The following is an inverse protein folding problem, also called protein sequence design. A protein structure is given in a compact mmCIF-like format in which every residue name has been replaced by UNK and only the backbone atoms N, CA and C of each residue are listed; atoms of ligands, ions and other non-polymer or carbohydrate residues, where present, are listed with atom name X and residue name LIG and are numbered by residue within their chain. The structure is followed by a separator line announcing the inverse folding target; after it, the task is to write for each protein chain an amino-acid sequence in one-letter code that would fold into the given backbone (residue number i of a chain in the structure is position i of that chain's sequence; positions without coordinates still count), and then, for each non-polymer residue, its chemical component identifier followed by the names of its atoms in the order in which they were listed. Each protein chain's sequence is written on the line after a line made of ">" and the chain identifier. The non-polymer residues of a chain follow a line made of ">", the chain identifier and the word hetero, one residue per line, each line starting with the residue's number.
data_IF_177691571368
#
_entry.id   IF_177691571368
#
_cell.length_a   1.000
_cell.length_b   1.000
_cell.length_c   1.000
_cell.angle_alpha   90.00
_cell.angle_beta   90.00
_cell.angle_gamma   90.00
#
_symmetry.space_group_name_H-M   'P 1'
#
loop_
_entity.id
_entity.type
_entity.pdbx_description
1 polymer ?
#
# COMPACT_ATOMS: atom_id res chain seq x y z
N UNK A 1 13.35 -29.20 -15.96
CA UNK A 1 13.91 -29.89 -15.57
C UNK A 1 14.31 -29.35 -13.94
N UNK A 2 13.45 -29.58 -12.78
CA UNK A 2 13.53 -29.10 -11.66
C UNK A 2 15.25 -28.59 -10.67
N UNK A 3 15.55 -27.67 -10.54
CA UNK A 3 17.13 -27.55 -10.06
C UNK A 3 16.98 -28.40 -8.73
N UNK A 4 18.33 -29.21 -8.55
CA UNK A 4 18.52 -29.76 -7.80
C UNK A 4 18.80 -29.45 -6.32
N UNK A 5 17.98 -28.41 -5.59
CA UNK A 5 18.47 -27.81 -4.83
C UNK A 5 18.66 -29.03 -3.83
N UNK A 6 19.83 -28.70 -2.85
CA UNK A 6 20.02 -29.64 -1.62
C UNK A 6 19.75 -28.82 -0.14
N UNK A 7 18.74 -29.37 0.56
CA UNK A 7 18.52 -28.99 1.96
C UNK A 7 17.04 -28.44 2.13
N UNK A 8 16.20 -28.17 3.40
CA UNK A 8 15.49 -27.48 3.44
C UNK A 8 15.46 -26.32 3.70
N UNK A 9 15.23 -25.01 2.83
CA UNK A 9 14.75 -23.77 2.56
C UNK A 9 13.82 -23.30 3.21
N UNK A 10 13.67 -22.20 3.88
CA UNK A 10 12.34 -21.73 4.74
C UNK A 10 11.70 -21.00 3.76
N UNK A 11 10.66 -21.04 3.17
CA UNK A 11 9.97 -20.33 2.14
C UNK A 11 9.89 -18.79 2.73
N UNK A 12 10.62 -17.95 1.86
CA UNK A 12 10.54 -16.49 2.01
C UNK A 12 8.79 -16.09 1.10
N UNK A 13 7.85 -15.26 2.02
CA UNK A 13 6.96 -14.34 0.83
C UNK A 13 7.25 -13.11 0.54
N UNK A 14 6.59 -12.70 0.03
CA UNK A 14 7.20 -11.34 -1.17
C UNK A 14 6.39 -10.42 -0.55
N UNK A 15 5.71 -10.63 1.32
CA UNK A 15 5.12 -10.02 1.70
C UNK A 15 5.40 -10.26 2.97
N UNK A 16 5.62 -8.98 3.75
CA UNK A 16 6.20 -8.99 5.38
C UNK A 16 5.39 -7.31 5.73
N UNK A 17 4.97 -7.71 7.12
CA UNK A 17 4.57 -6.94 7.92
C UNK A 17 5.85 -6.26 8.57
N UNK A 18 5.68 -5.06 9.41
CA UNK A 18 7.01 -4.32 9.69
C UNK A 18 6.83 -3.23 10.74
N UNK A 19 7.03 -3.39 11.58
CA UNK A 19 7.04 -2.81 13.20
C UNK A 19 8.10 -1.89 13.01
N UNK A 20 9.16 -1.75 11.91
CA UNK A 20 9.85 -0.21 11.76
C UNK A 20 10.80 -0.52 12.60
N UNK A 21 11.15 -1.00 13.57
CA UNK A 21 12.18 -0.91 15.06
C UNK A 21 13.43 -1.33 14.55
N UNK A 22 14.02 -1.73 13.23
CA UNK A 22 15.27 -1.86 12.60
C UNK A 22 15.21 -0.35 11.63
N UNK A 23 16.59 0.25 12.08
CA UNK A 23 17.06 1.07 11.16
C UNK A 23 17.32 1.34 9.98
N UNK A 24 16.97 0.14 9.08
CA UNK A 24 16.91 -0.46 7.41
C UNK A 24 15.37 -0.83 7.20
N UNK A 25 15.25 -0.35 5.87
CA UNK A 25 13.76 -0.79 5.83
C UNK A 25 14.14 -2.18 4.93
N UNK A 26 12.44 -3.18 5.54
CA UNK A 26 12.77 -4.41 4.62
C UNK A 26 12.66 -4.43 3.24
N UNK A 27 13.62 -5.78 2.62
CA UNK A 27 13.71 -5.81 1.04
C UNK A 27 12.23 -5.81 0.30
N UNK A 28 11.30 -5.57 1.07
CA UNK A 28 9.79 -5.66 0.42
C UNK A 28 9.27 -4.37 0.11
N UNK A 29 10.15 -3.37 1.08
CA UNK A 29 9.62 -2.53 0.53
C UNK A 29 10.22 -1.44 -0.63
N UNK A 30 9.73 -0.88 -1.52
CA UNK A 30 9.92 0.15 -2.48
C UNK A 30 9.32 1.45 -2.46
N UNK A 31 10.20 2.23 -2.65
CA UNK A 31 9.72 3.56 -2.83
C UNK A 31 9.36 4.23 -4.52
N UNK A 32 8.09 4.80 -4.26
CA UNK A 32 7.15 5.34 -5.74
C UNK A 32 8.27 5.62 -6.23
N UNK A 33 9.42 6.97 -6.08
CA UNK A 33 10.14 7.35 -7.01
C UNK A 33 11.16 7.50 -6.23
N UNK A 34 12.47 7.96 -6.88
CA UNK A 34 13.67 8.08 -6.34
C UNK A 34 13.32 8.80 -5.07
N UNK A 35 13.52 8.72 -3.78
CA UNK A 35 13.37 9.26 -2.75
C UNK A 35 14.77 10.45 -2.08
N UNK A 36 13.99 11.51 -1.55
CA UNK A 36 14.36 12.28 -1.14
C UNK A 36 15.52 11.60 0.09
N UNK A 37 16.52 11.23 0.70
CA UNK A 37 17.03 10.66 1.84
C UNK A 37 16.74 11.34 3.15
N UNK A 38 16.97 12.64 3.17
CA UNK A 38 16.82 13.80 4.10
C UNK A 38 15.43 14.07 4.81
N UNK A 39 14.46 13.06 3.89
CA UNK A 39 13.06 13.34 3.94
C UNK A 39 12.31 11.95 4.13
N UNK A 40 13.05 11.00 5.28
CA UNK A 40 12.28 10.17 6.11
C UNK A 40 13.14 9.57 6.55
N UNK A 41 12.50 8.75 7.75
CA UNK A 41 13.86 8.13 9.01
C UNK A 41 12.83 6.70 9.29
N UNK A 42 13.74 6.23 9.81
CA UNK A 42 13.88 5.09 11.05
C UNK A 42 14.42 5.05 12.39
N UNK A 43 15.12 6.42 12.42
CA UNK A 43 15.66 6.81 13.27
C UNK A 43 15.38 7.98 14.03
N UNK A 44 15.01 8.90 13.87
CA UNK A 44 14.65 9.95 14.04
C UNK A 44 13.54 9.13 15.36
N UNK A 45 12.66 9.25 15.34
CA UNK A 45 11.38 8.46 16.43
C UNK A 45 11.73 6.74 16.10
N UNK A 46 12.97 5.84 16.96
CA UNK A 46 12.91 4.72 17.12
C UNK A 46 11.41 3.71 16.91
N UNK A 47 10.80 2.62 16.06
CA UNK A 47 10.07 2.56 16.14
C UNK A 47 9.12 2.72 15.29
N UNK A 48 9.27 3.62 14.89
CA UNK A 48 8.44 4.91 13.41
C UNK A 48 9.07 4.67 12.14
N UNK A 49 7.97 4.51 10.83
CA UNK A 49 8.75 5.10 9.56
C UNK A 49 8.47 6.56 9.62
N UNK A 50 9.08 7.30 10.01
CA UNK A 50 8.84 8.91 9.65
C UNK A 50 8.73 9.32 7.84
N UNK A 51 8.13 10.23 7.51
CA UNK A 51 8.12 10.94 6.31
C UNK A 51 7.67 12.41 6.64
N UNK A 52 8.78 12.64 5.85
CA UNK A 52 8.98 14.36 6.15
C UNK A 52 7.92 14.80 5.05
N UNK A 53 7.06 15.51 4.99
CA UNK A 53 5.91 16.05 4.09
C UNK A 53 6.91 16.82 3.05
N UNK A 54 6.44 16.65 1.63
CA UNK A 54 6.89 17.38 0.89
C UNK A 54 5.85 18.23 -0.06
N UNK A 55 6.38 18.59 -0.87
CA UNK A 55 5.06 19.30 -1.89
C UNK A 55 4.82 18.68 -2.98
N UNK A 56 3.83 18.03 -3.43
CA UNK A 56 3.37 17.20 -4.04
C UNK A 56 2.02 17.94 -4.73
N UNK A 57 1.99 17.23 -6.64
CA UNK A 57 0.78 17.92 -6.93
C UNK A 57 -0.54 16.99 -6.62
N UNK A 58 -0.33 15.99 -5.68
CA UNK A 58 -0.99 14.63 -5.63
C UNK A 58 -0.16 13.34 -4.95
N UNK A 59 -0.49 12.07 -4.89
CA UNK A 59 -0.19 11.19 -4.33
C UNK A 59 0.85 10.57 -5.56
N UNK A 60 0.23 10.37 -6.68
CA UNK A 60 1.64 9.62 -7.60
C UNK A 60 3.00 10.52 -7.11
N UNK A 61 2.47 11.72 -6.97
CA UNK A 61 4.00 12.91 -6.99
C UNK A 61 4.64 13.04 -5.80
N UNK A 62 3.69 12.35 -4.54
CA UNK A 62 4.54 12.37 -3.62
C UNK A 62 5.42 11.44 -3.18
N UNK A 63 6.86 12.08 -3.24
CA UNK A 63 8.41 11.16 -3.75
C UNK A 63 8.83 10.68 -2.48
N UNK A 64 7.99 10.41 -1.55
CA UNK A 64 8.62 9.20 -0.61
C UNK A 64 7.74 8.09 0.10
N UNK A 65 6.74 8.48 -1.12
CA UNK A 65 5.70 7.21 -0.79
C UNK A 65 6.35 6.22 -0.26
N UNK A 66 6.31 5.39 0.70
CA UNK A 66 6.78 3.95 0.90
C UNK A 66 5.73 2.51 0.19
N UNK A 67 6.26 1.97 -0.58
CA UNK A 67 5.13 0.70 -1.07
C UNK A 67 5.52 -0.49 -0.87
N UNK A 68 4.39 -1.15 -0.56
CA UNK A 68 4.27 -3.21 -1.01
C UNK A 68 3.73 -3.51 -1.85
N UNK A 69 4.03 -4.55 -2.17
CA UNK A 69 3.05 -5.13 -3.44
C UNK A 69 2.00 -5.89 -2.77
N UNK A 70 0.35 -5.14 -3.15
CA UNK A 70 -0.39 -6.32 -2.87
C UNK A 70 -0.54 -7.71 -3.48
N UNK A 71 -0.37 -8.85 -2.58
CA UNK A 71 -0.33 -9.83 -2.89
C UNK A 71 -1.70 -10.76 -2.78
N UNK A 72 -2.21 -10.96 -3.90
CA UNK A 72 -3.70 -11.77 -4.09
C UNK A 72 -3.55 -13.30 -3.54
N UNK A 73 -5.21 -13.61 -3.46
CA UNK A 73 -6.35 -12.55 -3.82
C UNK A 73 -6.85 -11.87 -3.21
N UNK A 74 -6.39 -12.32 -1.92
CA UNK A 74 -6.73 -11.19 -0.46
C UNK A 74 -5.56 -10.55 0.15
N UNK A 75 -5.34 -8.92 0.41
CA UNK A 75 -4.56 -8.29 0.64
C UNK A 75 -5.24 -7.04 2.07
N UNK A 76 -4.46 -7.03 3.13
CA UNK A 76 -5.18 -6.25 3.89
C UNK A 76 -4.11 -5.27 4.51
N UNK A 77 -3.95 -4.42 4.41
CA UNK A 77 -2.70 -3.21 4.63
C UNK A 77 -3.51 -2.77 6.35
N UNK A 78 -3.14 -2.72 6.88
CA UNK A 78 -3.12 -1.85 8.31
C UNK A 78 -2.23 -0.93 8.92
N UNK A 79 -2.27 0.06 9.34
CA UNK A 79 -1.24 0.99 9.61
C UNK A 79 -1.47 2.04 10.97
N UNK A 80 -0.58 1.95 11.87
CA UNK A 80 -1.28 2.90 12.79
C UNK A 80 -0.72 4.49 12.44
N UNK A 81 -1.01 5.55 12.59
CA UNK A 81 -0.69 6.68 11.97
C UNK A 81 -1.32 7.30 13.49
N UNK A 82 0.37 8.37 13.27
CA UNK A 82 0.38 9.77 14.43
C UNK A 82 0.48 10.62 13.58
N UNK A 83 -0.62 11.68 14.20
CA UNK A 83 -0.97 13.06 13.45
C UNK A 83 0.02 13.96 13.96
N UNK A 84 0.38 13.64 15.30
CA UNK A 84 1.33 15.04 15.93
C UNK A 84 1.75 15.98 15.20
N UNK A 85 2.79 15.72 14.21
CA UNK A 85 3.70 16.10 13.14
C UNK A 85 2.95 16.82 11.94
N UNK A 86 2.09 16.38 11.53
CA UNK A 86 1.21 16.97 10.62
C UNK A 86 1.13 18.96 10.77
N UNK A 87 1.53 19.39 9.41
CA UNK A 87 1.18 21.12 9.42
C UNK A 87 -0.15 21.03 8.53
N UNK A 88 -0.43 22.62 8.72
CA UNK A 88 -1.36 22.87 7.58
C UNK A 88 -1.08 22.72 5.93
N UNK A 89 -2.27 21.50 5.77
CA UNK A 89 -2.09 21.38 3.96
C UNK A 89 -1.66 20.36 4.16
N UNK A 90 -0.78 19.44 4.93
CA UNK A 90 -0.04 17.94 5.37
C UNK A 90 -1.49 17.05 4.98
N UNK A 91 -1.43 16.14 4.22
CA UNK A 91 -1.69 14.55 4.06
C UNK A 91 -1.08 13.39 4.29
N UNK A 92 -1.44 12.75 5.05
CA UNK A 92 -0.98 11.71 5.29
C UNK A 92 -1.65 10.25 5.40
N UNK A 93 -1.13 9.06 5.04
CA UNK A 93 -2.30 8.37 4.92
C UNK A 93 -1.61 6.56 4.40
N UNK A 94 -2.66 5.48 4.21
CA UNK A 94 -2.61 3.99 3.68
C UNK A 94 -3.20 4.11 2.38
N UNK A 95 -2.66 4.14 0.98
CA UNK A 95 -3.33 4.47 0.05
C UNK A 95 -3.38 3.22 -0.80
N UNK A 96 -4.33 3.23 -1.98
CA UNK A 96 -3.73 2.18 -2.74
C UNK A 96 -2.97 2.81 -4.01
N UNK A 97 -1.80 2.53 -4.65
CA UNK A 97 -1.13 2.60 -6.11
C UNK A 97 -1.33 1.24 -7.08
N UNK A 98 -2.01 2.05 -8.39
CA UNK A 98 -3.12 1.44 -9.37
C UNK A 98 -3.01 2.07 -10.52
N UNK A 99 -3.47 1.80 -11.48
CA UNK A 99 -4.24 2.94 -12.67
C UNK A 99 -5.20 4.05 -12.34
N UNK A 100 -5.82 3.43 -11.20
CA UNK A 100 -6.62 4.02 -10.21
C UNK A 100 -5.95 4.37 -8.88
N UNK A 101 -5.87 5.47 -8.21
CA UNK A 101 -5.12 5.21 -6.98
C UNK A 101 -6.16 5.73 -5.75
N UNK A 102 -5.81 5.40 -4.66
CA UNK A 102 -6.81 5.87 -3.47
C UNK A 102 -6.21 6.54 -2.55
N UNK A 103 -6.36 7.16 -1.99
CA UNK A 103 -6.05 7.95 -0.83
C UNK A 103 -6.80 7.85 0.12
N UNK A 104 -6.50 7.50 0.80
CA UNK A 104 -6.92 7.22 2.39
C UNK A 104 -6.35 7.33 3.56
N UNK A 105 -6.39 8.85 4.02
CA UNK A 105 -5.37 9.56 5.17
C UNK A 105 -6.23 10.63 6.11
N UNK A 106 -5.18 11.36 6.54
CA UNK A 106 -5.80 12.14 7.27
C UNK A 106 -5.32 13.66 6.73
N UNK A 107 -5.75 14.39 6.57
CA UNK A 107 -5.33 15.83 6.18
C UNK A 107 -5.53 17.14 7.34
N UNK A 108 -4.46 17.75 7.66
CA UNK A 108 -4.55 18.74 8.40
C UNK A 108 -5.20 20.18 7.03
N UNK A 109 -6.32 20.93 8.03
CA UNK A 109 -7.10 22.13 7.59
C UNK A 109 -7.65 22.64 8.41
N UNK A 110 -7.37 24.25 8.36
CA UNK A 110 -8.55 24.78 9.19
C UNK A 110 -7.70 24.66 10.80
N UNK A 111 -6.49 24.52 10.96
CA UNK A 111 -6.22 23.76 12.42
C UNK A 111 -7.24 22.43 12.87
N UNK A 112 -7.88 21.87 11.99
CA UNK A 112 -8.37 20.30 12.25
C UNK A 112 -7.66 19.23 11.63
N UNK A 113 -7.95 17.88 12.07
CA UNK A 113 -7.52 17.31 11.42
C UNK A 113 -9.14 16.36 10.37
N UNK A 114 -8.68 16.05 9.10
CA UNK A 114 -10.10 15.83 8.54
C UNK A 114 -9.64 14.43 7.72
N UNK A 115 -10.31 13.22 8.23
CA UNK A 115 -9.62 11.79 7.39
C UNK A 115 -10.58 12.29 6.29
N UNK A 116 -9.94 11.54 4.96
CA UNK A 116 -10.15 12.06 3.72
C UNK A 116 -10.21 10.67 2.78
N UNK A 117 -11.10 10.25 2.25
CA UNK A 117 -10.91 9.38 0.67
C UNK A 117 -10.33 10.52 -0.33
N UNK A 118 -9.72 10.08 -1.05
CA UNK A 118 -9.64 10.77 -2.22
C UNK A 118 -9.14 9.89 -3.61
N UNK A 119 -9.64 10.08 -4.40
CA UNK A 119 -9.31 8.91 -6.07
C UNK A 119 -9.04 10.09 -6.92
N UNK A 120 -7.62 9.48 -7.91
CA UNK A 120 -7.00 10.38 -9.10
C UNK A 120 -6.22 9.44 -9.71
N UNK A 121 -5.72 9.66 -10.44
CA UNK A 121 -4.53 8.86 -10.90
C UNK A 121 -3.14 9.69 -11.76
N UNK A 122 -2.15 9.31 -12.51
CA UNK A 122 -1.36 10.27 -12.63
C UNK A 122 -1.59 11.28 -13.24
N UNK A 123 -2.75 11.54 -14.50
CA UNK A 123 -2.88 12.28 -14.93
C UNK A 123 -3.72 13.37 -15.01
N UNK A 124 -4.68 13.10 -13.70
CA UNK A 124 -5.83 13.49 -13.44
C UNK A 124 -5.72 14.11 -11.62
N UNK A 125 -6.03 15.30 -11.41
CA UNK A 125 -6.37 15.96 -10.14
C UNK A 125 -7.14 14.95 -9.23
N UNK A 126 -6.57 14.73 -8.01
CA UNK A 126 -7.04 13.78 -6.88
C UNK A 126 -8.17 14.57 -6.85
N UNK A 127 -9.95 14.24 -6.08
CA UNK A 127 -10.78 14.31 -5.84
C UNK A 127 -11.37 13.92 -4.67
N UNK A 128 -11.39 14.43 -3.67
CA UNK A 128 -12.14 14.32 -2.45
C UNK A 128 -13.82 13.48 -2.62
N UNK A 129 -13.40 12.27 -1.95
CA UNK A 129 -14.85 11.06 -2.26
C UNK A 129 -15.32 11.14 -1.20
N UNK A 130 -15.11 11.04 -0.03
CA UNK A 130 -15.45 11.53 1.34
C UNK A 130 -14.65 12.41 2.07
N UNK A 131 -15.21 12.72 3.08
CA UNK A 131 -14.51 13.18 4.34
C UNK A 131 -15.28 13.46 6.05
N UNK A 132 -14.28 13.30 7.19
CA UNK A 132 -14.85 13.13 8.10
C UNK A 132 -14.10 14.26 9.01
N UNK A 133 -14.96 14.98 9.38
CA UNK A 133 -13.91 15.76 10.49
C UNK A 133 -13.81 14.65 11.72
N UNK A 134 -12.22 14.71 12.90
CA UNK A 134 -11.88 14.03 13.56
C UNK A 134 -11.48 15.43 14.68
N UNK A 135 -12.27 15.00 15.72
CA UNK A 135 -12.18 15.49 16.87
C UNK A 135 -11.75 15.02 17.82
N UNK A 136 -10.70 15.68 18.50
CA UNK A 136 -9.49 15.34 19.88
C UNK A 136 -8.38 13.78 19.49
N UNK A 137 -8.44 13.66 18.31
CA UNK A 137 -7.65 12.52 17.50
C UNK A 137 -5.75 12.91 17.14
N UNK A 138 -4.85 12.25 17.76
CA UNK A 138 -4.14 12.15 18.05
C UNK A 138 -3.59 11.06 17.21
N UNK A 139 -4.09 9.65 17.17
CA UNK A 139 -3.45 8.48 16.66
C UNK A 139 -4.35 7.78 15.41
N UNK A 140 -4.91 7.41 14.83
CA UNK A 140 -5.56 6.40 13.57
C UNK A 140 -5.23 5.31 13.06
N UNK A 141 -5.80 4.38 13.18
CA UNK A 141 -5.34 2.86 12.08
C UNK A 141 -6.06 3.40 11.15
N UNK A 142 -5.55 2.84 10.18
CA UNK A 142 -6.11 3.15 8.82
C UNK A 142 -5.54 1.56 8.05
N UNK A 143 -6.76 1.06 7.45
CA UNK A 143 -6.95 0.14 7.33
C UNK A 143 -7.85 0.21 5.67
N UNK A 144 -6.58 -0.79 4.60
CA UNK A 144 -6.83 -0.67 3.13
C UNK A 144 -7.03 -2.05 2.99
N UNK A 145 -8.17 -2.79 2.51
CA UNK A 145 -8.30 -3.68 2.13
C UNK A 145 -8.69 -4.46 0.26
N UNK A 146 -8.09 -5.46 -0.12
CA UNK A 146 -8.27 -6.10 -1.25
C UNK A 146 -8.42 -6.92 -1.92
N UNK A 147 -9.91 -7.30 -2.72
CA UNK A 147 -10.49 -8.33 -2.92
C UNK A 147 -10.19 -9.21 -4.35
N UNK A 148 -10.30 -9.97 -4.22
CA UNK A 148 -10.26 -11.27 -5.85
C UNK A 148 -9.95 -10.01 -7.20
N UNK A 149 -11.72 -9.59 -6.69
CA UNK A 149 -12.09 -8.85 -8.10
C UNK A 149 -11.70 -8.02 -8.11
N UNK A 150 -10.41 -7.25 -7.27
CA UNK A 150 -9.58 -5.90 -7.43
C UNK A 150 -10.72 -4.84 -6.65
N UNK A 151 -11.73 -5.14 -6.07
CA UNK A 151 -12.17 -4.06 -4.96
C UNK A 151 -11.30 -3.61 -4.08
N UNK A 152 -11.41 -2.68 -3.51
CA UNK A 152 -10.34 -1.69 -2.61
C UNK A 152 -11.29 -1.37 -1.79
N UNK A 153 -11.86 -1.82 0.01
CA UNK A 153 -12.12 -0.92 0.84
C UNK A 153 -11.15 -0.44 1.81
N UNK A 154 -11.77 0.75 2.24
CA UNK A 154 -11.16 1.71 3.34
C UNK A 154 -11.88 1.19 5.00
N UNK A 155 -10.97 1.12 5.69
CA UNK A 155 -11.38 1.20 7.22
C UNK A 155 -10.73 2.27 8.05
N UNK A 156 -11.27 2.71 8.96
CA UNK A 156 -10.58 3.33 10.24
C UNK A 156 -11.02 2.81 11.18
N UNK A 157 -10.02 2.99 12.95
CA UNK A 157 -10.33 2.88 13.45
C UNK A 157 -9.24 3.91 14.82
N UNK A 158 -9.89 4.01 16.20
CA UNK A 158 -9.17 4.45 16.87
C UNK A 158 -8.81 3.73 18.07
N UNK A 159 -9.12 2.62 18.01
CA UNK A 159 -8.71 1.32 18.74
C UNK A 159 -7.95 0.41 18.87
N UNK A 160 -8.03 -0.04 17.06
CA UNK A 160 -7.50 -1.08 16.70
C UNK A 160 -8.74 -2.56 16.97
N UNK A 161 -9.71 -2.05 17.42
CA UNK A 161 -11.19 -3.19 17.49
C UNK A 161 -11.63 -3.05 16.78
N UNK A 162 -12.30 -1.82 16.71
CA UNK A 162 -13.59 -1.21 15.87
C UNK A 162 -13.32 -0.89 14.81
N UNK A 163 -13.37 -1.56 13.41
CA UNK A 163 -13.20 -0.84 12.21
C UNK A 163 -14.75 -0.20 11.41
N UNK A 164 -14.16 0.97 11.35
CA UNK A 164 -15.92 1.86 10.43
C UNK A 164 -15.35 1.77 8.76
N UNK A 165 -16.21 1.50 7.98
CA UNK A 165 -15.82 1.38 6.57
C UNK A 165 -15.79 2.90 6.74
N UNK A 166 -15.40 3.41 5.14
CA UNK A 166 -15.26 4.67 4.60
C UNK A 166 -14.85 4.93 3.22
N UNK A 167 -15.88 5.35 3.20
CA UNK A 167 -16.46 6.28 1.80
C UNK A 167 -16.48 4.63 1.09
N UNK A 168 -16.55 4.99 -0.68
CA UNK A 168 -17.37 4.17 -1.90
C UNK A 168 -15.99 2.86 -1.87
N UNK A 169 -16.44 1.84 -2.48
CA UNK A 169 -15.75 0.68 -2.90
C UNK A 169 -14.80 1.60 -3.85
N UNK A 170 -13.65 1.17 -4.01
CA UNK A 170 -12.86 1.85 -5.12
C UNK A 170 -12.57 0.28 -5.74
N UNK A 171 -11.74 0.34 -7.17
CA UNK A 171 -11.52 -0.37 -7.99
C UNK A 171 -10.23 -0.68 -8.37
N UNK A 172 -9.45 -1.18 -8.16
CA UNK A 172 -8.06 -0.89 -8.03
C UNK A 172 -7.79 -2.14 -9.24
N UNK A 173 -7.11 -1.53 -10.67
CA UNK A 173 -6.37 -1.58 -11.54
C UNK A 173 -5.31 -1.87 -11.89
N UNK A 174 -5.00 -3.57 -12.09
CA UNK A 174 -3.08 -3.23 -12.81
C UNK A 174 -3.04 -1.94 -13.63
N UNK A 175 -1.84 -1.69 -13.45
CA UNK A 175 -1.10 -0.80 -14.25
C UNK A 175 -0.24 -0.87 -14.21
N UNK A 176 0.44 -1.31 -15.75
CA UNK A 176 1.38 -1.89 -16.00
C UNK A 176 2.64 -3.35 -15.69
N UNK A 177 3.77 -2.70 -15.38
CA UNK A 177 4.59 -4.17 -14.80
C UNK A 177 4.79 -4.13 -13.33
N UNK A 178 4.30 -2.74 -12.45
CA UNK A 178 4.53 -2.81 -11.18
C UNK A 178 3.17 -3.15 -10.03
N UNK A 179 2.22 -3.69 -10.64
CA UNK A 179 0.98 -4.20 -10.33
C UNK A 179 0.31 -3.29 -9.21
N UNK A 180 -0.65 -3.58 -8.11
CA UNK A 180 -1.42 -2.79 -7.28
C UNK A 180 -0.52 -2.80 -5.97
N UNK A 181 -0.31 -2.14 -5.30
CA UNK A 181 0.32 -1.37 -4.35
C UNK A 181 -0.22 -0.96 -2.60
N UNK A 182 0.21 -0.90 -1.82
CA UNK A 182 -0.44 -0.37 -0.71
C UNK A 182 0.79 0.42 -0.75
N UNK A 183 0.31 1.68 0.21
CA UNK A 183 1.44 3.13 -0.21
C UNK A 183 0.79 3.59 1.14
N UNK A 184 2.04 3.83 2.10
CA UNK A 184 2.62 4.89 3.26
C UNK A 184 2.79 6.43 2.43
N UNK A 185 2.13 7.33 2.84
CA UNK A 185 2.10 8.82 1.84
C UNK A 185 2.34 10.11 3.34
N UNK A 186 3.26 11.15 2.99
CA UNK A 186 3.22 12.26 3.58
C UNK A 186 3.60 12.94 2.80
N UNK A 187 2.37 14.40 2.23
CA UNK A 187 2.95 15.18 1.21
C UNK A 187 2.04 16.52 1.65
N UNK A 188 2.27 17.68 0.95
CA UNK A 188 1.76 18.57 1.26
C UNK A 188 0.98 19.34 -0.25
N UNK A 189 -0.19 19.75 -0.59
CA UNK A 189 -0.65 20.21 -1.50
C UNK A 189 -0.64 21.85 -1.72
N UNK A 190 -0.04 22.03 -0.57
CA UNK A 190 -0.76 24.13 -0.36
C UNK A 190 1.17 24.78 -0.37
N UNK A 191 1.23 24.92 -1.82
CA UNK A 191 2.57 25.64 -1.64
C UNK A 191 2.79 27.28 -1.22
N UNK A 192 3.91 26.77 -0.44
CA UNK A 192 4.24 27.84 0.77
C UNK A 192 4.16 27.64 1.85
N UNK A 193 3.22 26.51 2.37
CA UNK A 193 3.62 26.60 3.35
C UNK A 193 4.48 25.69 4.04
N UNK A 194 4.98 25.95 5.81
CA UNK A 194 5.85 25.10 6.16
C UNK A 194 5.48 23.50 6.16
N UNK A 195 5.77 22.38 5.73
CA UNK A 195 5.56 20.94 5.78
C UNK A 195 5.55 20.69 7.02
N UNK A 196 5.46 19.56 7.54
CA UNK A 196 5.50 18.86 9.17
C UNK A 196 5.69 17.43 8.66
N UNK A 197 5.72 16.33 9.17
CA UNK A 197 5.62 15.24 9.12
C UNK A 197 4.96 14.04 9.55
N UNK A 198 4.63 12.85 9.06
CA UNK A 198 3.96 12.19 9.64
C UNK A 198 4.60 10.70 10.13
N UNK A 199 4.27 10.13 11.07
CA UNK A 199 4.86 8.86 11.94
C UNK A 199 3.83 8.16 11.42
N UNK A 200 4.68 6.78 11.22
CA UNK A 200 4.12 5.10 11.30
C UNK A 200 4.37 4.36 11.85
N UNK A 201 3.63 4.02 13.16
CA UNK A 201 4.43 2.90 14.29
C UNK A 201 4.73 1.34 13.48
N UNK A 202 2.96 1.06 12.84
CA UNK A 202 3.55 -0.54 12.35
C UNK A 202 2.66 -0.67 11.10
N UNK A 203 3.01 -1.45 10.30
CA UNK A 203 2.49 -1.76 8.96
C UNK A 203 2.16 -3.55 9.06
N UNK A 204 0.62 -3.69 9.28
CA UNK A 204 0.47 -5.20 9.16
C UNK A 204 0.19 -5.47 8.08
N UNK A 205 0.41 -6.28 7.63
CA UNK A 205 0.03 -6.96 6.39
C UNK A 205 -0.34 -8.38 6.17
N UNK A 206 -1.70 -9.10 6.06
CA UNK A 206 -2.62 -9.89 6.31
C UNK A 206 -2.75 -10.38 4.91
N UNK A 207 -2.50 -11.73 4.24
CA UNK A 207 -2.42 -11.92 2.80
C UNK A 207 -3.10 -13.70 2.91
N UNK A 208 -4.39 -13.67 1.99
CA UNK A 208 -4.33 -14.97 1.67
C UNK A 208 -3.31 -16.14 1.52
N UNK A 209 -2.69 -15.68 1.43
CA UNK A 209 -1.54 -16.93 0.74
C UNK A 209 -0.38 -17.37 2.10
N UNK A 210 -0.87 -17.38 3.03
CA UNK A 210 -0.58 -17.86 4.18
C UNK A 210 -0.22 -19.68 3.86
N UNK A 211 1.00 -19.89 2.91
CA UNK A 211 1.45 -21.53 3.20
C UNK A 211 0.68 -22.36 1.83
N UNK A 212 -0.38 -21.78 1.51
CA UNK A 212 -0.83 -23.22 0.48
C UNK A 212 -1.30 -22.60 -0.78
N UNK A 213 -1.38 -21.62 -1.23
CA UNK A 213 -1.51 -20.99 -2.49
C UNK A 213 -0.33 -21.38 -3.59
N UNK A 214 0.86 -21.78 -3.48
CA UNK A 214 1.56 -21.85 -4.75
C UNK A 214 1.79 -22.97 -4.94
N UNK A 215 1.01 -23.95 -3.68
CA UNK A 215 0.60 -25.05 -4.22
C UNK A 215 -0.79 -25.42 -5.30
N UNK A 216 -1.22 -24.62 -5.18
CA UNK A 216 -2.60 -23.95 -6.08
C UNK A 216 -2.05 -24.02 -7.30
N UNK A 217 -0.98 -23.23 -7.76
CA UNK A 217 -0.80 -23.01 -8.98
C UNK A 217 0.03 -23.93 -9.33
N UNK A 218 0.90 -24.67 -8.50
CA UNK A 218 1.46 -26.33 -9.24
C UNK A 218 0.41 -27.01 -10.04
N UNK A 219 -0.88 -27.02 -9.68
CA UNK A 219 -2.15 -27.75 -10.97
C UNK A 219 -2.85 -27.15 -11.69
N UNK A 220 -2.11 -25.77 -12.11
CA UNK A 220 -2.75 -25.33 -13.67
C UNK A 220 -2.45 -26.12 -14.66
N UNK A 221 -3.88 -27.21 -14.85
CA UNK A 221 -4.01 -27.87 -15.89
C UNK A 221 -4.44 -27.24 -17.07
N UNK A 222 -3.18 -26.88 -17.84
CA UNK A 222 -3.22 -26.11 -18.70
C UNK A 222 -3.29 -26.88 -20.20
N UNK A 223 -4.28 -28.04 -20.15
CA UNK A 223 -5.06 -29.01 -20.91
C UNK A 223 -6.79 -28.13 -21.07
N UNK A 224 -7.18 -27.84 -20.04
CA UNK A 224 -7.82 -27.27 -20.19
C UNK A 224 -8.35 -25.65 -20.80
N UNK A 225 -7.14 -24.88 -21.64
CA UNK A 225 -7.04 -23.79 -22.45
C UNK A 225 -7.30 -24.56 -23.83
N UNK A 226 -8.04 -23.86 -24.42
CA UNK A 226 -8.63 -24.33 -25.61
C UNK A 226 -7.35 -23.49 -26.74
N UNK A 227 -6.90 -23.93 -27.49
CA UNK A 227 -6.00 -22.98 -28.87
C UNK A 227 -7.13 -21.83 -29.49
N UNK A 228 -8.53 -22.49 -29.14
CA UNK A 228 -9.39 -21.19 -30.06
C UNK A 228 -9.56 -19.72 -29.37
N UNK A 229 -8.90 -19.65 -28.03
CA UNK A 229 -8.79 -18.05 -27.84
C UNK A 229 -7.43 -17.28 -27.75
N UNK A 230 -6.75 -17.90 -29.20
CA UNK A 230 -5.65 -17.14 -29.34
C UNK A 230 -4.43 -17.17 -28.52
N UNK A 231 -4.50 -18.04 -27.71
CA UNK A 231 -3.11 -18.22 -27.23
C UNK A 231 -2.24 -19.34 -27.11
N UNK A 232 -1.08 -19.30 -28.19
CA UNK A 232 -0.03 -20.18 -28.37
C UNK A 232 0.81 -21.02 -27.04
N UNK A 233 -0.05 -21.90 -26.38
CA UNK A 233 0.26 -22.98 -25.75
C UNK A 233 1.61 -23.46 -26.27
N UNK A 234 3.03 -23.30 -26.09
CA UNK A 234 4.00 -23.86 -26.04
C UNK A 234 3.98 -25.47 -25.31
N UNK A 235 3.90 -26.22 -26.34
CA UNK A 235 3.64 -28.02 -25.25
C UNK A 235 5.19 -27.95 -24.67
N UNK A 236 5.11 -28.02 -23.53
CA UNK A 236 6.43 -28.93 -23.46
C UNK A 236 6.49 -30.15 -23.88
N UNK A 237 8.10 -30.09 -24.81
CA UNK A 237 8.17 -31.63 -25.73
C UNK A 237 8.35 -32.42 -24.64
N UNK A 238 7.41 -33.28 -25.33
CA UNK A 238 7.34 -34.59 -24.25
C UNK A 238 8.35 -34.98 -23.78
N UNK A 239 7.94 -35.71 -22.63
CA UNK A 239 8.63 -37.21 -22.44
C UNK A 239 8.70 -38.14 -23.59
N UNK A 240 10.43 -38.09 -23.96
CA UNK A 240 10.65 -39.59 -24.68
C UNK A 240 10.70 -40.66 -23.89
N UNK A 241 10.22 -41.76 -23.94
CA UNK A 241 9.80 -43.06 -23.44
C UNK A 241 11.86 -43.41 -22.65
#
# INVERSE_FOLDING_TARGET
>A
RKPAVRGKHKMNYPHHSDSFDKPELAPVWEFNHVPHKEKWSLTDRPGYFRIYAQHAKGFYWARNSLTQKVTGPYSTGTVLLDLSGLKEGDFAGNGIMGRMMYQFGVRKKDNRFWLEMREGNRDAAEMIVDSLELNDVQRIYLRTETTKEGATRFHYSLDNRQYHCFGPEGVSNFWGFLGIRHALCCYNVMKGNPCGYADFDSFELESAHRGNHYDAFTEIDFSRYDDREGMTLVRPVGKRP
#
